data_IF_897674531498
#
_entry.id   IF_897674531498
#
_cell.length_a   1.000
_cell.length_b   1.000
_cell.length_c   1.000
_cell.angle_alpha   90.00
_cell.angle_beta   90.00
_cell.angle_gamma   90.00
#
_symmetry.space_group_name_H-M   'P 1'
#
loop_
_entity.id
_entity.type
_entity.pdbx_description
1 polymer ?
#
# COMPACT_ATOMS: atom_id res chain seq x y z
N UNK A 1 -3.43 0.00 -19.55
CA UNK A 1 -3.86 1.18 -19.14
C UNK A 1 -3.68 1.57 -17.87
N UNK A 2 -3.60 2.29 -16.78
CA UNK A 2 -4.13 3.11 -15.19
C UNK A 2 -5.32 3.18 -15.30
N UNK A 3 -5.94 2.97 -14.06
CA UNK A 3 -7.22 3.54 -13.93
C UNK A 3 -6.92 4.79 -13.58
N UNK A 4 -7.92 5.66 -13.73
CA UNK A 4 -7.59 7.37 -13.12
C UNK A 4 -7.71 7.14 -11.41
N UNK A 5 -8.65 6.29 -11.19
CA UNK A 5 -8.24 5.64 -9.30
C UNK A 5 -6.65 5.89 -8.71
N UNK A 6 -5.85 4.81 -9.71
CA UNK A 6 -4.54 4.52 -9.40
C UNK A 6 -3.74 5.98 -9.49
N UNK A 7 -3.84 6.93 -9.74
CA UNK A 7 -3.60 8.68 -10.03
C UNK A 7 -3.81 9.00 -8.51
N UNK A 8 -4.99 8.91 -8.22
CA UNK A 8 -5.40 9.27 -7.32
C UNK A 8 -4.87 8.99 -5.87
N UNK A 9 -4.78 7.34 -6.19
CA UNK A 9 -4.56 6.93 -4.61
C UNK A 9 -2.68 7.41 -4.45
N UNK A 10 -2.19 7.07 -5.52
CA UNK A 10 -0.36 6.96 -5.50
C UNK A 10 -0.38 8.49 -5.17
N UNK A 11 -0.82 9.48 -5.03
CA UNK A 11 -0.94 11.17 -5.04
C UNK A 11 -1.22 11.31 -3.58
N UNK A 12 -2.48 10.70 -3.18
CA UNK A 12 -2.61 10.71 -1.56
C UNK A 12 -1.93 9.88 -1.04
N UNK A 13 -0.84 8.65 -1.27
CA UNK A 13 0.11 7.61 -0.76
C UNK A 13 1.68 9.27 -0.40
N UNK A 14 1.54 9.54 -1.89
CA UNK A 14 2.86 10.38 -2.02
C UNK A 14 2.64 11.50 -0.60
N UNK A 15 0.98 12.22 -0.49
CA UNK A 15 1.08 13.11 -0.10
C UNK A 15 1.48 12.32 1.99
N UNK A 16 0.98 11.46 1.93
CA UNK A 16 1.04 10.95 3.17
C UNK A 16 2.14 10.72 3.88
N UNK A 17 3.40 10.05 2.93
CA UNK A 17 4.00 9.15 3.15
C UNK A 17 5.22 9.93 2.22
N UNK A 18 5.66 11.28 2.18
CA UNK A 18 6.30 11.93 1.33
C UNK A 18 7.64 11.32 0.44
N UNK A 19 8.31 10.96 1.93
CA UNK A 19 9.75 10.60 1.87
C UNK A 19 10.05 8.97 1.59
N UNK A 20 8.80 8.17 1.40
CA UNK A 20 8.87 6.67 1.14
C UNK A 20 8.72 6.16 0.27
N UNK A 21 9.16 5.32 -0.72
CA UNK A 21 9.24 4.48 -1.61
C UNK A 21 8.18 3.34 -1.19
N UNK A 22 8.49 2.92 0.04
CA UNK A 22 8.00 1.42 0.20
C UNK A 22 6.80 1.96 2.21
N UNK A 23 6.03 1.24 2.41
CA UNK A 23 5.72 1.40 3.43
C UNK A 23 5.20 0.00 4.25
N UNK A 24 5.40 -0.22 5.28
CA UNK A 24 4.98 -1.16 6.41
C UNK A 24 3.47 -1.38 6.24
N UNK A 25 3.30 -3.09 6.93
CA UNK A 25 2.00 -3.59 6.67
C UNK A 25 1.00 -2.72 7.65
N UNK A 26 1.72 -2.29 8.68
CA UNK A 26 0.73 -0.89 9.42
C UNK A 26 0.68 0.10 9.27
N UNK A 27 1.44 0.62 8.51
CA UNK A 27 1.21 1.94 7.78
C UNK A 27 0.30 2.00 6.65
N UNK A 28 0.26 1.01 6.30
CA UNK A 28 -0.45 0.50 5.01
C UNK A 28 -2.03 0.45 5.16
N UNK A 29 -2.39 -0.29 6.98
CA UNK A 29 -3.32 -0.68 6.66
C UNK A 29 -3.93 1.06 7.94
N UNK A 30 -3.12 1.49 8.00
CA UNK A 30 -3.47 2.80 9.28
C UNK A 30 -3.92 3.74 7.85
N UNK A 31 -3.35 3.68 7.00
CA UNK A 31 -3.82 4.93 5.59
C UNK A 31 -5.38 4.13 5.02
N UNK A 32 -5.29 2.72 4.93
CA UNK A 32 -6.74 1.93 4.60
C UNK A 32 -7.41 1.94 5.59
N UNK A 33 -7.34 2.32 6.81
CA UNK A 33 -8.72 2.14 7.80
C UNK A 33 -9.24 0.76 8.32
N UNK A 34 -7.82 -0.01 8.00
CA UNK A 34 -8.02 -1.54 9.00
C UNK A 34 -7.31 -1.88 9.76
N UNK A 35 -7.45 -3.40 10.30
CA UNK A 35 -6.54 -4.03 11.06
C UNK A 35 -5.24 -3.97 10.40
N UNK A 36 -3.54 -4.59 10.76
CA UNK A 36 -2.50 -5.17 9.86
C UNK A 36 -3.13 -6.35 9.49
N UNK A 37 -3.53 -6.75 10.41
CA UNK A 37 -3.82 -8.25 10.06
C UNK A 37 -4.62 -8.67 8.96
N UNK A 38 -5.94 -7.84 9.14
CA UNK A 38 -6.69 -7.82 7.45
C UNK A 38 -5.82 -8.13 6.70
N UNK A 39 -4.84 -7.21 6.35
CA UNK A 39 -3.89 -7.43 5.04
C UNK A 39 -3.22 -8.19 4.85
N UNK A 40 -2.44 -8.67 6.02
CA UNK A 40 -1.46 -9.64 6.07
C UNK A 40 -2.47 -11.33 5.38
N UNK A 41 -3.55 -10.94 5.79
CA UNK A 41 -4.36 -12.29 5.45
C UNK A 41 -4.78 -12.26 3.94
N UNK A 42 -4.95 -11.05 3.21
CA UNK A 42 -5.31 -10.85 1.71
C UNK A 42 -4.63 -11.51 1.06
N UNK A 43 -4.78 -12.62 0.60
CA UNK A 43 -3.68 -12.94 -0.40
C UNK A 43 -3.79 -12.65 -2.10
N UNK A 44 -4.32 -10.91 -2.09
CA UNK A 44 -4.21 -10.08 -3.20
C UNK A 44 -3.62 -9.18 -2.96
N UNK A 45 -3.10 -8.83 -1.52
CA UNK A 45 -2.19 -7.65 -0.87
C UNK A 45 -0.38 -7.84 -1.65
N UNK A 46 -0.15 -7.02 -2.45
CA UNK A 46 1.15 -6.91 -2.92
C UNK A 46 2.17 -6.82 -2.21
N UNK A 47 2.22 -6.68 -0.80
CA UNK A 47 3.32 -7.08 0.19
C UNK A 47 4.40 -7.95 -0.18
N UNK A 48 5.68 -7.33 -0.18
CA UNK A 48 6.89 -8.18 0.39
C UNK A 48 7.68 -8.28 1.40
N UNK A 49 8.19 -9.64 1.34
CA UNK A 49 8.72 -9.88 2.93
C UNK A 49 10.45 -9.47 2.49
N UNK A 50 11.07 -7.98 3.37
CA UNK A 50 11.81 -7.39 3.14
C UNK A 50 12.89 -6.90 4.29
N UNK A 51 13.70 -8.49 4.62
CA UNK A 51 14.56 -8.52 6.06
C UNK A 51 13.37 -9.04 7.03
N UNK A 52 13.25 -8.05 7.99
CA UNK A 52 11.79 -8.13 9.25
C UNK A 52 10.59 -8.30 9.07
N UNK A 53 10.54 -7.01 8.01
CA UNK A 53 9.21 -6.66 7.80
C UNK A 53 8.91 -6.97 6.55
N UNK A 54 7.56 -7.41 6.31
CA UNK A 54 6.80 -7.08 5.13
C UNK A 54 6.57 -5.48 4.71
N UNK A 55 6.78 -5.33 3.49
CA UNK A 55 6.71 -4.09 2.88
C UNK A 55 5.73 -4.12 1.41
N UNK A 56 5.13 -2.75 1.70
CA UNK A 56 4.28 -2.85 0.05
C UNK A 56 4.89 -1.25 -0.75
N UNK A 57 5.62 -1.99 -2.04
CA UNK A 57 5.52 -0.27 -2.75
C UNK A 57 4.56 0.30 -2.83
N UNK A 58 4.85 1.78 -2.83
CA UNK A 58 3.32 3.24 -3.23
C UNK A 58 2.69 2.70 -4.58
N UNK A 59 3.47 2.38 -5.56
CA UNK A 59 2.83 1.98 -6.71
C UNK A 59 1.45 0.69 -6.78
N UNK A 60 2.43 -0.18 -5.89
CA UNK A 60 1.77 -1.64 -5.66
C UNK A 60 0.46 -1.67 -5.15
N UNK A 61 0.50 -0.64 -3.97
CA UNK A 61 -0.34 -0.57 -3.09
C UNK A 61 -1.30 0.44 -3.62
N UNK A 62 -1.18 1.34 -4.50
CA UNK A 62 -2.12 2.01 -5.31
C UNK A 62 -2.86 1.77 -6.17
N UNK A 63 -2.45 0.64 -7.17
CA UNK A 63 -2.92 -0.54 -8.13
C UNK A 63 -4.00 -1.20 -7.19
N UNK A 64 -3.48 -2.00 -6.16
CA UNK A 64 -4.36 -2.68 -5.31
C UNK A 64 -5.39 -2.36 -4.92
N UNK A 65 -5.42 -0.58 -4.46
CA UNK A 65 -6.67 0.44 -4.20
C UNK A 65 -7.56 0.36 -5.22
N UNK A 66 -6.80 0.38 -6.52
CA UNK A 66 -7.48 0.87 -7.82
C UNK A 66 -8.32 -0.17 -7.91
N UNK A 67 -8.16 -1.34 -7.84
CA UNK A 67 -8.87 -2.62 -8.34
C UNK A 67 -10.03 -3.02 -7.66
#
# INVERSE_FOLDING_TARGET
>A
MEKATFHEHLTRLREVFPDCETITIPQAAKFYGCHPNSLRRSKTFPARQMGRYARVTLINFARWLAE
#
